data_IF_808553923288
#
_entry.id   IF_808553923288
#
_cell.length_a   1.000
_cell.length_b   1.000
_cell.length_c   1.000
_cell.angle_alpha   90.00
_cell.angle_beta   90.00
_cell.angle_gamma   90.00
#
_symmetry.space_group_name_H-M   'P 1'
#
loop_
_entity.id
_entity.type
_entity.pdbx_description
1 polymer ?
#
# COMPACT_ATOMS: atom_id res chain seq x y z
N UNK A 1 -38.78 38.56 68.68
CA UNK A 1 -37.77 38.18 67.79
C UNK A 1 -37.78 36.47 67.28
N UNK A 2 -38.54 36.04 66.26
CA UNK A 2 -38.19 34.91 66.07
C UNK A 2 -38.51 34.67 64.41
N UNK A 3 -38.21 35.21 63.31
CA UNK A 3 -38.55 35.53 62.42
C UNK A 3 -37.79 35.08 61.10
N UNK A 4 -36.16 34.17 60.87
CA UNK A 4 -35.21 34.14 60.26
C UNK A 4 -34.57 33.26 60.22
N UNK A 5 -34.74 32.02 60.42
CA UNK A 5 -33.66 30.71 60.18
C UNK A 5 -34.32 29.21 59.38
N UNK A 6 -35.43 29.39 58.88
CA UNK A 6 -35.88 28.40 57.69
C UNK A 6 -36.40 28.83 56.30
N UNK A 7 -35.51 30.01 55.73
CA UNK A 7 -35.55 29.99 54.25
C UNK A 7 -34.47 29.66 53.71
N UNK A 8 -32.89 29.10 54.81
CA UNK A 8 -31.85 28.36 53.87
C UNK A 8 -31.62 27.23 53.60
N UNK A 9 -32.27 26.77 54.70
CA UNK A 9 -32.22 24.82 54.32
C UNK A 9 -32.75 24.46 53.26
N UNK A 10 -33.92 24.96 53.37
CA UNK A 10 -34.68 24.53 51.87
C UNK A 10 -33.71 24.39 50.59
N UNK A 11 -33.13 25.12 50.44
CA UNK A 11 -32.06 25.64 48.99
C UNK A 11 -31.41 25.20 48.90
N UNK A 12 -30.18 24.85 49.83
CA UNK A 12 -29.10 23.48 50.27
C UNK A 12 -29.49 22.38 49.90
N UNK A 13 -30.76 21.90 50.28
CA UNK A 13 -31.35 20.78 50.17
C UNK A 13 -31.54 20.36 48.60
N UNK A 14 -32.37 21.50 47.71
CA UNK A 14 -32.67 21.50 46.73
C UNK A 14 -31.46 20.92 45.42
N UNK A 15 -30.47 22.26 46.05
CA UNK A 15 -28.89 22.45 45.06
C UNK A 15 -28.66 21.05 45.71
N UNK A 16 -28.41 20.49 46.54
CA UNK A 16 -27.29 19.16 46.37
C UNK A 16 -28.62 17.95 45.85
N UNK A 17 -29.23 18.38 46.31
CA UNK A 17 -30.36 16.75 45.38
C UNK A 17 -30.16 16.79 43.57
N UNK A 18 -30.08 18.13 43.29
CA UNK A 18 -30.07 18.29 42.02
C UNK A 18 -28.39 18.31 41.48
N UNK A 19 -27.61 18.52 42.10
CA UNK A 19 -26.01 17.97 42.19
C UNK A 19 -26.20 16.20 41.84
N UNK A 20 -27.23 15.68 42.95
CA UNK A 20 -26.67 14.33 43.25
C UNK A 20 -27.83 13.63 41.83
N UNK A 21 -28.68 13.87 41.59
CA UNK A 21 -29.15 13.87 40.42
C UNK A 21 -28.37 13.37 39.12
N UNK A 22 -27.58 14.94 38.75
CA UNK A 22 -26.46 15.16 37.65
C UNK A 22 -25.72 13.59 37.97
N UNK A 23 -24.59 13.72 39.03
CA UNK A 23 -23.94 12.92 38.99
C UNK A 23 -24.33 11.67 39.00
N UNK A 24 -25.70 11.04 39.03
CA UNK A 24 -26.29 10.17 38.78
C UNK A 24 -26.07 9.66 37.30
N UNK A 25 -26.80 10.65 36.56
CA UNK A 25 -27.17 10.36 35.08
C UNK A 25 -25.87 10.38 34.51
N UNK A 26 -24.77 11.55 35.23
CA UNK A 26 -23.06 11.37 33.96
C UNK A 26 -22.88 9.79 34.57
N UNK A 27 -22.97 9.17 35.83
CA UNK A 27 -22.31 8.05 35.61
C UNK A 27 -23.58 6.20 34.97
N UNK A 28 -24.35 7.07 34.87
CA UNK A 28 -25.61 5.56 33.58
C UNK A 28 -25.12 5.85 32.81
N UNK A 29 -24.64 7.66 31.69
CA UNK A 29 -24.59 7.80 30.51
C UNK A 29 -22.50 6.84 30.51
N UNK A 30 -21.74 7.29 31.83
CA UNK A 30 -20.61 6.51 31.39
C UNK A 30 -20.81 5.18 31.31
N UNK A 31 -21.57 4.60 32.04
CA UNK A 31 -21.32 3.00 32.60
C UNK A 31 -21.71 2.30 31.23
N UNK A 32 -23.14 3.20 29.93
CA UNK A 32 -23.59 2.35 29.10
C UNK A 32 -22.49 2.72 27.99
N UNK A 33 -21.82 4.07 28.34
CA UNK A 33 -20.75 3.66 27.34
C UNK A 33 -19.46 3.16 27.46
N UNK A 34 -19.14 2.56 28.76
CA UNK A 34 -18.20 1.40 28.81
C UNK A 34 -18.93 -0.08 28.53
N UNK A 35 -20.07 -0.31 28.66
CA UNK A 35 -20.70 -1.42 27.84
C UNK A 35 -20.92 -1.44 26.51
N UNK A 36 -20.86 -0.15 25.97
CA UNK A 36 -20.67 -0.41 24.86
C UNK A 36 -19.40 -0.53 23.66
N UNK A 37 -18.55 0.27 24.75
CA UNK A 37 -16.84 -0.22 24.07
C UNK A 37 -16.64 -1.68 24.13
N UNK A 38 -17.39 -2.41 25.51
CA UNK A 38 -16.55 -3.79 25.79
C UNK A 38 -17.40 -4.86 24.68
N UNK A 39 -18.59 -4.37 23.82
CA UNK A 39 -18.88 -4.51 23.36
C UNK A 39 -18.34 -4.75 21.68
N UNK A 40 -17.49 -3.75 21.52
CA UNK A 40 -17.11 -3.12 20.37
C UNK A 40 -15.54 -4.06 20.41
N UNK A 41 -15.23 -4.26 21.51
CA UNK A 41 -13.86 -4.99 22.18
C UNK A 41 -14.16 -6.43 21.98
N UNK A 42 -14.93 -7.06 22.23
CA UNK A 42 -15.72 -8.28 21.87
C UNK A 42 -15.84 -8.56 20.67
N UNK A 43 -16.79 -7.79 19.63
CA UNK A 43 -16.35 -7.67 17.91
C UNK A 43 -15.20 -7.88 17.25
N UNK A 44 -14.37 -7.49 18.19
CA UNK A 44 -12.83 -6.64 17.71
C UNK A 44 -11.93 -8.22 17.72
N UNK A 45 -12.02 -8.85 19.06
CA UNK A 45 -11.48 -10.09 18.97
C UNK A 45 -11.84 -11.12 18.49
N UNK A 46 -13.04 -11.32 18.40
CA UNK A 46 -13.91 -12.21 17.48
C UNK A 46 -13.13 -12.22 16.05
N UNK A 47 -13.08 -11.48 15.38
CA UNK A 47 -12.53 -10.97 14.22
C UNK A 47 -10.83 -10.76 14.02
N UNK A 48 -10.43 -10.60 15.75
CA UNK A 48 -8.76 -11.59 15.19
C UNK A 48 -8.60 -12.76 15.46
N UNK A 49 -9.39 -13.46 16.12
CA UNK A 49 -9.79 -14.58 16.02
C UNK A 49 -9.73 -15.43 14.72
N UNK A 50 -10.49 -14.83 14.25
CA UNK A 50 -11.08 -15.80 12.75
C UNK A 50 -9.89 -14.97 11.90
N UNK A 51 -8.98 -14.24 11.63
CA UNK A 51 -8.07 -13.45 10.92
C UNK A 51 -7.24 -14.73 11.31
N UNK A 52 -6.53 -14.79 12.58
CA UNK A 52 -5.62 -15.75 12.76
C UNK A 52 -5.94 -17.37 12.63
N UNK A 53 -7.19 -17.34 12.88
CA UNK A 53 -7.51 -18.95 11.90
C UNK A 53 -7.21 -19.21 10.47
N UNK A 54 -7.43 -18.15 9.88
CA UNK A 54 -7.44 -18.14 8.45
C UNK A 54 -5.86 -18.50 7.89
N UNK A 55 -4.98 -17.29 8.87
CA UNK A 55 -3.62 -17.25 8.33
C UNK A 55 -2.94 -18.50 8.96
N UNK A 56 -3.17 -19.72 9.69
CA UNK A 56 -2.85 -20.85 10.32
C UNK A 56 -2.84 -21.60 9.39
N UNK A 57 -4.59 -21.76 8.68
CA UNK A 57 -4.60 -22.51 7.74
C UNK A 57 -4.16 -22.29 6.41
N UNK A 58 -4.07 -21.12 6.02
CA UNK A 58 -3.04 -20.61 4.72
C UNK A 58 -1.44 -20.87 5.15
N UNK A 59 -1.27 -20.78 5.82
CA UNK A 59 0.12 -21.22 6.74
C UNK A 59 0.54 -22.85 6.57
N UNK A 60 -0.62 -23.87 7.20
CA UNK A 60 -0.68 -25.07 7.25
C UNK A 60 -0.08 -25.35 5.65
N UNK A 61 -1.23 -25.02 4.62
CA UNK A 61 -1.69 -25.36 3.16
C UNK A 61 -0.89 -24.82 2.46
N UNK A 62 0.26 -23.66 3.14
CA UNK A 62 1.41 -23.61 2.29
C UNK A 62 2.55 -24.42 2.61
N UNK A 63 2.49 -24.97 3.75
CA UNK A 63 3.80 -25.50 4.28
C UNK A 63 3.83 -26.98 3.43
N UNK A 64 2.82 -27.27 2.65
CA UNK A 64 2.67 -28.60 2.33
C UNK A 64 3.48 -28.51 0.53
N UNK A 65 3.36 -26.83 0.14
CA UNK A 65 3.82 -27.06 -1.48
C UNK A 65 5.47 -26.43 -1.15
N UNK A 66 6.27 -27.58 -2.61
CA UNK A 66 7.20 -27.53 -2.43
C UNK A 66 7.13 -25.43 -3.19
N UNK A 67 8.18 -24.64 -2.40
CA UNK A 67 8.14 -23.18 -3.66
C UNK A 67 9.72 -23.47 -4.01
N UNK A 68 9.69 -22.61 -4.74
CA UNK A 68 10.72 -22.26 -5.64
C UNK A 68 10.96 -20.90 -5.60
N UNK A 69 12.11 -20.35 -5.20
CA UNK A 69 12.25 -19.03 -4.27
C UNK A 69 13.46 -18.35 -6.05
N UNK A 70 13.12 -17.15 -6.67
CA UNK A 70 13.52 -16.99 -8.03
C UNK A 70 14.05 -15.57 -7.21
N UNK A 71 15.08 -15.11 -7.04
CA UNK A 71 15.73 -13.73 -6.91
C UNK A 71 15.88 -12.98 -8.27
N UNK A 72 15.60 -11.89 -8.26
CA UNK A 72 16.44 -10.52 -8.79
C UNK A 72 16.71 -9.42 -8.37
N UNK A 73 17.70 -8.85 -9.24
CA UNK A 73 18.37 -7.39 -8.08
C UNK A 73 17.99 -6.35 -9.51
N UNK A 74 17.45 -5.34 -8.95
CA UNK A 74 16.76 -4.51 -9.92
C UNK A 74 17.57 -3.07 -9.17
N UNK A 75 17.68 -1.85 -10.28
CA UNK A 75 17.84 -0.43 -9.64
C UNK A 75 16.58 -0.26 -9.66
N UNK A 76 16.27 0.70 -8.12
CA UNK A 76 15.51 2.09 -8.51
C UNK A 76 15.08 2.69 -9.50
N UNK A 77 14.06 3.50 -9.66
CA UNK A 77 13.93 4.62 -10.50
C UNK A 77 14.21 5.66 -9.56
N UNK A 78 15.55 6.53 -10.25
CA UNK A 78 15.28 7.89 -9.87
C UNK A 78 14.11 8.67 -9.36
N UNK A 79 12.89 8.27 -9.84
CA UNK A 79 11.93 9.23 -10.44
C UNK A 79 10.42 8.38 -9.10
N UNK A 80 9.88 9.34 -8.91
CA UNK A 80 8.64 8.69 -7.94
C UNK A 80 7.79 8.20 -8.76
N UNK A 81 7.70 7.98 -9.94
CA UNK A 81 6.36 8.06 -11.03
C UNK A 81 6.13 6.72 -11.26
N UNK A 82 4.91 6.66 -11.72
CA UNK A 82 4.25 5.27 -12.45
C UNK A 82 4.79 4.97 -13.84
N UNK A 83 5.39 5.73 -14.82
CA UNK A 83 5.80 5.66 -15.57
C UNK A 83 6.98 5.45 -15.62
N UNK A 84 7.59 5.68 -14.53
CA UNK A 84 9.14 5.11 -13.89
C UNK A 84 9.41 3.98 -13.15
N UNK A 85 7.92 3.15 -13.10
CA UNK A 85 7.88 2.33 -11.86
C UNK A 85 9.01 1.35 -11.98
N UNK A 86 9.11 0.55 -10.76
CA UNK A 86 10.05 -1.00 -11.24
C UNK A 86 9.50 -2.30 -11.45
N UNK A 87 9.70 -2.62 -11.90
CA UNK A 87 8.71 -3.90 -12.13
C UNK A 87 9.07 -4.96 -11.20
N UNK A 88 8.48 -5.36 -10.37
CA UNK A 88 8.13 -6.98 -9.43
C UNK A 88 7.54 -7.89 -10.01
N UNK A 89 6.94 -7.96 -10.78
CA UNK A 89 6.60 -9.44 -11.54
C UNK A 89 4.90 -9.42 -11.55
N UNK A 90 4.14 -10.75 -12.03
CA UNK A 90 3.27 -11.03 -12.03
C UNK A 90 2.59 -11.89 -10.81
N UNK A 91 1.64 -11.07 -10.19
CA UNK A 91 0.66 -11.71 -9.15
C UNK A 91 -0.38 -12.14 -9.38
N UNK A 92 -0.42 -13.66 -9.54
CA UNK A 92 -1.05 -15.25 -9.92
C UNK A 92 -1.46 -15.83 -8.79
N UNK A 93 -3.12 -16.03 -8.79
CA UNK A 93 -3.63 -16.79 -7.85
C UNK A 93 -3.16 -18.44 -7.93
N UNK A 94 -2.89 -18.56 -6.61
CA UNK A 94 -2.33 -19.73 -5.62
C UNK A 94 -0.75 -20.12 -6.41
N UNK A 95 -0.09 -19.37 -7.06
CA UNK A 95 0.72 -19.52 -8.13
C UNK A 95 2.35 -18.70 -7.29
N UNK A 96 2.05 -17.60 -7.40
CA UNK A 96 2.75 -16.44 -7.65
C UNK A 96 2.92 -15.20 -5.96
N UNK A 97 4.16 -15.10 -5.46
CA UNK A 97 4.15 -14.41 -4.19
C UNK A 97 5.44 -13.44 -4.69
N UNK A 98 5.22 -11.89 -4.56
CA UNK A 98 6.18 -11.05 -4.97
C UNK A 98 6.77 -10.85 -3.30
N UNK A 99 7.93 -11.19 -3.35
CA UNK A 99 8.70 -9.42 -2.54
C UNK A 99 9.45 -8.75 -2.69
N UNK A 100 9.32 -7.61 -1.97
CA UNK A 100 9.86 -6.62 -2.34
C UNK A 100 11.15 -6.42 -1.21
N UNK A 101 12.66 -6.01 -1.62
CA UNK A 101 13.13 -5.51 -0.18
C UNK A 101 14.06 -4.06 -0.79
N UNK A 102 14.11 -2.77 -0.08
CA UNK A 102 14.36 -1.89 -0.27
C UNK A 102 14.68 -0.65 1.27
N UNK A 103 15.02 0.27 0.29
CA UNK A 103 15.14 1.40 1.14
C UNK A 103 14.86 2.60 0.55
N UNK A 104 14.47 3.41 1.58
CA UNK A 104 13.93 4.96 0.87
C UNK A 104 15.31 5.91 1.71
N UNK A 105 16.00 6.41 0.72
CA UNK A 105 17.31 7.54 1.44
C UNK A 105 16.50 8.63 2.09
N UNK A 106 17.45 9.00 2.79
CA UNK A 106 17.01 10.61 2.73
C UNK A 106 17.02 11.52 1.77
N UNK A 107 16.27 12.44 0.92
CA UNK A 107 15.81 13.08 -0.17
C UNK A 107 15.08 12.16 -0.91
N UNK A 108 15.33 11.19 -1.01
CA UNK A 108 14.38 10.34 -1.64
C UNK A 108 13.13 10.82 -2.04
N UNK A 109 12.43 11.22 -3.54
CA UNK A 109 10.95 11.54 -3.45
C UNK A 109 9.41 10.30 -2.95
N UNK A 110 10.61 9.16 -2.79
CA UNK A 110 9.67 7.58 -3.10
C UNK A 110 10.22 6.83 -3.99
N UNK A 111 9.97 5.59 -3.78
CA UNK A 111 9.75 4.21 -4.82
C UNK A 111 8.51 3.97 -4.95
N UNK A 112 8.54 3.86 -6.62
CA UNK A 112 7.34 3.12 -7.30
C UNK A 112 7.70 1.52 -7.43
N UNK A 113 6.93 1.01 -7.53
CA UNK A 113 6.79 -0.76 -7.71
C UNK A 113 5.92 -0.82 -8.84
N UNK A 114 5.73 -1.76 -9.89
CA UNK A 114 4.75 -2.09 -10.88
C UNK A 114 4.49 -3.53 -10.70
N UNK A 115 3.22 -4.08 -10.44
CA UNK A 115 2.89 -5.11 -10.23
C UNK A 115 1.63 -6.19 -11.29
N UNK A 116 1.45 -6.60 -12.14
CA UNK A 116 0.52 -6.92 -12.99
C UNK A 116 -0.44 -7.98 -12.00
N UNK A 117 -1.82 -7.95 -11.84
CA UNK A 117 -2.30 -9.22 -11.67
C UNK A 117 -3.05 -9.62 -12.54
N UNK A 118 -3.44 -11.58 -12.29
CA UNK A 118 -3.66 -11.87 -13.50
C UNK A 118 -4.79 -13.01 -12.83
N UNK A 119 -6.22 -12.40 -13.53
CA UNK A 119 -7.10 -12.36 -13.31
C UNK A 119 -7.80 -11.81 -11.83
N UNK A 120 -9.53 -11.95 -11.27
CA UNK A 120 -9.90 -11.15 -10.80
C UNK A 120 -9.59 -12.00 -8.79
N UNK A 121 -9.00 -11.03 -8.17
CA UNK A 121 -9.81 -11.65 -6.54
C UNK A 121 -8.83 -10.90 -5.33
N UNK A 122 -9.04 -11.63 -3.80
CA UNK A 122 -8.34 -11.09 -3.07
C UNK A 122 -7.02 -10.99 -3.00
N UNK A 123 -6.27 -10.04 -2.60
CA UNK A 123 -4.57 -9.73 -2.64
C UNK A 123 -4.33 -9.63 -1.39
N UNK A 124 -3.43 -10.03 -0.45
CA UNK A 124 -2.98 -9.61 0.49
C UNK A 124 -1.32 -9.06 0.61
N UNK A 125 -1.64 -7.54 1.47
CA UNK A 125 -0.56 -6.83 1.51
C UNK A 125 0.26 -6.79 3.02
N UNK A 126 1.47 -7.94 2.79
CA UNK A 126 2.57 -7.42 3.99
C UNK A 126 3.11 -6.95 4.04
N UNK A 127 3.51 -5.97 4.85
CA UNK A 127 4.93 -4.48 5.09
C UNK A 127 5.71 -4.87 6.58
N UNK A 128 6.84 -5.06 6.07
CA UNK A 128 7.60 -4.83 7.68
C UNK A 128 8.75 -4.00 7.63
N UNK A 129 8.87 -2.62 8.06
CA UNK A 129 9.85 -1.71 7.58
C UNK A 129 10.17 -0.62 8.85
N UNK A 130 11.00 0.15 8.90
CA UNK A 130 11.43 1.08 9.75
C UNK A 130 10.05 2.38 10.34
N UNK A 131 9.93 2.90 10.94
CA UNK A 131 8.72 3.61 11.01
C UNK A 131 8.51 4.76 10.27
N UNK A 132 7.70 5.53 9.76
CA UNK A 132 7.45 6.95 8.85
C UNK A 132 7.62 6.82 7.33
N UNK A 133 7.18 5.27 7.36
CA UNK A 133 7.10 5.22 5.79
C UNK A 133 5.47 5.22 5.81
N UNK A 134 5.20 5.68 4.46
CA UNK A 134 3.55 6.19 4.02
C UNK A 134 3.68 4.49 3.00
N UNK A 135 2.27 3.86 2.61
CA UNK A 135 2.47 2.92 1.01
C UNK A 135 1.05 3.77 1.10
N UNK A 136 1.11 3.45 -0.84
CA UNK A 136 -0.08 3.37 -1.12
C UNK A 136 -0.33 2.40 -2.63
N UNK A 137 -1.27 2.09 -2.73
CA UNK A 137 -1.82 1.26 -3.98
C UNK A 137 -2.54 1.81 -4.83
N UNK A 138 -1.97 1.86 -5.94
CA UNK A 138 -3.14 2.86 -7.23
C UNK A 138 -3.13 1.96 -8.35
N UNK A 139 -3.92 2.27 -8.95
CA UNK A 139 -4.14 2.08 -10.36
C UNK A 139 -3.57 2.85 -11.35
N UNK A 140 -2.74 2.14 -12.55
CA UNK A 140 -2.70 3.23 -13.81
C UNK A 140 -2.37 4.28 -13.85
N UNK A 141 -3.58 4.74 -13.67
CA UNK A 141 -3.85 5.92 -13.91
C UNK A 141 -3.36 7.11 -12.57
N UNK A 142 -3.28 6.62 -11.82
CA UNK A 142 -2.88 7.34 -10.50
C UNK A 142 -3.70 7.68 -9.67
N UNK A 143 -5.12 6.69 -9.59
CA UNK A 143 -6.06 7.10 -8.54
C UNK A 143 -5.66 5.87 -7.34
N UNK A 144 -5.69 6.68 -6.05
CA UNK A 144 -4.91 5.90 -4.90
C UNK A 144 -6.40 5.23 -4.24
N UNK A 145 -6.33 3.30 -4.44
CA UNK A 145 -6.96 2.10 -4.36
C UNK A 145 -6.96 2.32 -2.52
N UNK A 146 -5.60 2.08 -2.05
CA UNK A 146 -5.28 2.03 -0.91
C UNK A 146 -4.63 2.81 -0.48
N UNK A 147 -4.15 3.49 0.84
CA UNK A 147 -3.37 4.25 1.81
C UNK A 147 -2.86 3.74 3.32
N UNK A 148 -1.64 3.56 3.73
CA UNK A 148 -1.74 3.52 5.31
C UNK A 148 -1.80 4.60 5.72
N UNK A 149 -1.71 6.04 4.94
CA UNK A 149 -2.10 7.13 5.66
C UNK A 149 -3.56 7.57 6.57
N UNK A 150 -3.49 7.59 7.92
CA UNK A 150 -4.79 7.18 8.77
C UNK A 150 -5.31 8.59 8.49
N UNK A 151 -6.37 8.84 8.36
CA UNK A 151 -7.23 9.82 7.78
C UNK A 151 -7.56 10.24 6.50
N UNK A 152 -7.58 9.20 5.31
CA UNK A 152 -7.68 9.31 4.40
C UNK A 152 -8.78 8.48 3.99
N UNK A 153 -9.71 8.24 5.18
CA UNK A 153 -10.70 7.70 5.04
C UNK A 153 -10.87 6.29 3.70
N UNK A 154 -12.11 6.20 2.99
CA UNK A 154 -12.13 4.60 2.43
C UNK A 154 -10.52 4.20 1.71
N UNK A 155 -9.71 5.08 1.50
CA UNK A 155 -8.61 4.39 1.10
C UNK A 155 -7.53 3.74 2.07
N UNK A 156 -7.66 4.33 3.62
CA UNK A 156 -7.28 3.64 4.87
C UNK A 156 -8.12 2.52 5.27
N UNK A 157 -8.89 2.29 5.00
CA UNK A 157 -10.13 0.93 4.53
C UNK A 157 -9.31 0.22 3.97
N UNK A 158 -9.28 0.40 2.74
CA UNK A 158 -8.93 -0.62 1.48
C UNK A 158 -7.65 -0.86 2.05
N UNK A 159 -6.50 -0.33 2.84
CA UNK A 159 -5.63 -0.80 3.33
C UNK A 159 -5.27 -1.43 4.08
N UNK A 160 -6.59 -1.47 5.46
CA UNK A 160 -6.47 -2.41 6.37
C UNK A 160 -7.02 -3.86 5.18
N UNK A 161 -8.19 -3.73 4.72
CA UNK A 161 -8.75 -4.79 4.09
C UNK A 161 -7.42 -5.48 3.24
N UNK A 162 -6.15 -4.84 2.41
CA UNK A 162 -5.23 -5.34 1.67
C UNK A 162 -4.88 -5.93 3.07
N UNK A 163 -4.19 -5.70 3.99
CA UNK A 163 -3.76 -5.49 4.75
C UNK A 163 -4.70 -7.47 5.17
N UNK A 164 -5.50 -7.70 5.35
CA UNK A 164 -6.34 -8.64 5.40
C UNK A 164 -6.57 -9.58 4.61
N UNK A 165 -6.01 -9.47 3.31
CA UNK A 165 -6.52 -10.12 2.05
C UNK A 165 -8.14 -10.38 2.03
N UNK A 166 -8.91 -9.16 1.75
CA UNK A 166 -9.99 -8.99 1.52
C UNK A 166 -10.53 -7.90 0.45
N UNK A 167 -9.08 -7.18 -0.06
CA UNK A 167 -9.33 -6.16 -1.06
C UNK A 167 -9.16 -7.04 -2.34
N UNK A 168 -10.41 -7.06 -3.46
CA UNK A 168 -10.45 -7.79 -4.39
C UNK A 168 -10.07 -6.39 -5.10
N UNK A 169 -9.17 -7.21 -6.35
CA UNK A 169 -8.23 -6.44 -7.12
C UNK A 169 -8.87 -7.14 -8.80
N UNK A 170 -9.14 -6.40 -9.68
CA UNK A 170 -9.35 -6.77 -11.27
C UNK A 170 -7.90 -6.85 -11.83
N UNK A 171 -7.98 -8.02 -13.13
CA UNK A 171 -7.29 -8.29 -13.81
C UNK A 171 -6.79 -6.97 -14.44
N UNK A 172 -5.40 -6.44 -14.07
CA UNK A 172 -4.85 -5.34 -14.61
C UNK A 172 -3.18 -4.93 -13.97
N UNK A 173 -3.23 -3.86 -14.15
CA UNK A 173 -1.84 -2.94 -13.79
C UNK A 173 -2.16 -2.18 -12.41
N UNK A 174 -1.42 -2.26 -11.97
CA UNK A 174 -1.23 -1.64 -10.19
C UNK A 174 0.43 -1.42 -9.53
N UNK A 175 0.16 -0.02 -8.75
CA UNK A 175 1.33 0.44 -8.30
C UNK A 175 1.15 0.39 -6.97
N UNK A 176 2.49 -0.11 -6.41
CA UNK A 176 3.00 0.45 -5.18
C UNK A 176 3.67 1.57 -4.83
N UNK A 177 3.32 2.53 -3.94
CA UNK A 177 4.00 3.92 -3.95
C UNK A 177 4.74 3.91 -2.72
N UNK A 178 5.91 3.46 -2.15
CA UNK A 178 6.26 4.20 -0.72
C UNK A 178 7.04 5.51 -0.60
N UNK A 179 7.02 5.98 -0.01
CA UNK A 179 7.07 7.69 0.76
C UNK A 179 7.45 7.81 2.09
N UNK A 180 8.41 8.85 2.12
CA UNK A 180 8.00 9.37 3.55
C UNK A 180 6.88 9.61 4.25
N UNK A 181 6.61 9.30 5.21
CA UNK A 181 4.87 10.24 5.33
C UNK A 181 4.94 11.33 6.22
N UNK A 182 6.27 11.96 6.32
CA UNK A 182 6.15 13.33 6.59
C UNK A 182 6.61 13.49 8.31
N UNK A 183 6.50 12.06 8.84
CA UNK A 183 6.91 12.30 10.28
C UNK A 183 8.83 12.16 10.34
N UNK A 184 9.16 12.74 11.59
CA UNK A 184 10.58 12.14 12.23
C UNK A 184 10.13 11.64 12.96
N UNK A 185 10.65 10.28 12.14
CA UNK A 185 11.22 8.82 13.14
C UNK A 185 12.43 8.78 13.64
N UNK A 186 12.20 8.36 15.10
CA UNK A 186 13.48 7.76 16.24
C UNK A 186 13.87 6.69 15.96
N UNK A 187 15.38 6.09 16.71
CA UNK A 187 15.39 5.15 16.70
C UNK A 187 15.43 4.82 18.23
N UNK A 188 15.80 3.69 18.56
CA UNK A 188 16.08 3.23 19.99
C UNK A 188 16.80 4.36 20.90
N UNK A 189 17.90 4.51 20.22
CA UNK A 189 18.74 5.89 20.78
C UNK A 189 18.02 7.34 21.01
N UNK A 190 16.65 8.02 20.33
CA UNK A 190 16.32 8.91 20.07
C UNK A 190 17.25 9.14 18.91
N UNK A 191 17.19 9.16 18.22
CA UNK A 191 18.03 9.46 16.88
C UNK A 191 17.41 9.53 15.55
N UNK A 192 17.22 10.79 14.82
CA UNK A 192 16.67 10.49 13.49
C UNK A 192 17.35 8.93 12.37
N UNK A 193 15.86 8.30 11.96
CA UNK A 193 16.13 7.37 11.18
C UNK A 193 15.73 7.98 10.15
N UNK A 194 17.28 8.12 9.03
CA UNK A 194 16.94 9.06 7.81
C UNK A 194 16.88 8.46 6.73
N UNK A 195 17.57 7.09 6.51
CA UNK A 195 17.14 5.70 5.63
C UNK A 195 16.62 4.56 6.44
N UNK A 196 15.26 4.42 5.82
CA UNK A 196 14.12 3.37 5.98
C UNK A 196 14.16 2.27 5.26
N UNK A 197 14.49 1.55 5.73
CA UNK A 197 14.55 -0.33 5.14
C UNK A 197 12.95 -0.22 5.08
N UNK A 198 12.86 -1.00 3.96
CA UNK A 198 11.00 -1.88 4.07
C UNK A 198 11.60 -3.13 3.33
N UNK A 199 10.40 -4.32 3.71
CA UNK A 199 10.29 -5.53 2.77
C UNK A 199 8.38 -5.34 2.79
N UNK A 200 8.25 -5.12 1.15
CA UNK A 200 6.77 -5.57 1.25
C UNK A 200 6.55 -7.10 0.70
N UNK A 201 5.60 -7.35 0.74
CA UNK A 201 4.71 -9.23 0.42
C UNK A 201 3.66 -8.84 -0.08
N UNK A 202 3.51 -8.82 -1.45
CA UNK A 202 2.28 -9.52 -2.33
C UNK A 202 1.75 -10.85 -2.27
N UNK A 203 1.19 -11.43 -2.30
CA UNK A 203 -0.03 -12.86 -2.30
C UNK A 203 -1.43 -12.74 -2.84
N UNK A 204 -2.03 -13.59 -3.72
CA UNK A 204 -3.08 -14.18 -3.87
C UNK A 204 -3.23 -15.36 -3.61
N UNK A 205 -3.49 -15.76 -2.20
CA UNK A 205 -3.68 -16.77 -1.71
C UNK A 205 -2.41 -17.80 -1.23
N UNK A 206 -2.44 -18.99 -1.81
CA UNK A 206 -1.18 -19.80 -1.96
C UNK A 206 0.08 -19.34 -2.87
N UNK A 207 0.97 -19.93 -2.74
CA UNK A 207 1.72 -19.95 -3.89
C UNK A 207 3.15 -20.59 -4.03
N UNK A 208 3.39 -20.98 -5.28
CA UNK A 208 4.33 -22.15 -5.84
C UNK A 208 5.82 -20.99 -6.02
N UNK A 209 5.38 -20.37 -6.60
CA UNK A 209 7.19 -19.55 -6.78
C UNK A 209 6.81 -17.86 -5.88
N UNK A 210 7.99 -18.08 -5.05
CA UNK A 210 8.26 -16.68 -4.49
C UNK A 210 9.76 -15.94 -5.49
N UNK A 211 8.94 -14.53 -6.01
CA UNK A 211 9.81 -13.35 -6.56
C UNK A 211 10.34 -12.61 -5.41
N UNK A 212 12.14 -12.78 -5.29
CA UNK A 212 12.33 -11.88 -4.61
C UNK A 212 12.92 -11.13 -4.96
N UNK A 213 13.05 -9.51 -5.18
CA UNK A 213 13.01 -8.37 -5.50
C UNK A 213 13.97 -7.51 -4.76
N UNK A 214 15.15 -7.31 -4.74
CA UNK A 214 16.06 -6.90 -3.62
C UNK A 214 16.47 -5.26 -5.41
N UNK A 215 15.44 -4.05 -4.83
CA UNK A 215 15.50 -2.78 -4.91
C UNK A 215 16.64 -2.13 -4.59
N UNK A 216 17.70 -2.05 -5.41
CA UNK A 216 19.14 -1.28 -5.03
C UNK A 216 18.74 -0.05 -5.63
N UNK A 217 19.62 1.40 -5.12
CA UNK A 217 19.30 2.54 -5.00
C UNK A 217 19.75 2.81 -6.70
N UNK A 218 18.97 3.50 -6.99
CA UNK A 218 19.15 4.20 -8.52
C UNK A 218 20.48 4.68 -8.53
N UNK A 219 21.17 4.38 -9.50
CA UNK A 219 22.92 4.86 -9.80
C UNK A 219 22.73 5.72 -10.53
N UNK A 220 23.57 6.36 -11.22
CA UNK A 220 23.04 7.61 -11.83
C UNK A 220 23.08 7.50 -13.25
N UNK A 221 23.61 6.26 -13.56
CA UNK A 221 23.07 5.85 -15.27
C UNK A 221 21.94 5.31 -15.29
N UNK A 222 21.47 5.11 -14.04
CA UNK A 222 19.52 4.30 -13.53
C UNK A 222 18.48 5.56 -14.22
N UNK A 223 19.08 6.56 -14.38
CA UNK A 223 18.05 7.95 -14.50
C UNK A 223 17.56 7.88 -15.87
N UNK A 224 18.04 6.93 -17.19
CA UNK A 224 16.97 6.97 -17.94
C UNK A 224 16.10 6.03 -17.32
N UNK A 225 14.52 6.22 -17.79
CA UNK A 225 13.39 5.44 -17.74
C UNK A 225 13.44 3.81 -18.41
N UNK A 226 13.18 3.15 -17.26
CA UNK A 226 12.82 2.09 -17.78
C UNK A 226 12.04 1.89 -19.08
N UNK A 227 11.98 1.76 -19.91
CA UNK A 227 10.62 1.30 -21.16
C UNK A 227 10.67 0.23 -20.75
N UNK A 228 9.18 -0.05 -21.11
CA UNK A 228 8.57 -1.61 -21.24
C UNK A 228 9.08 -2.19 -22.33
N UNK A 229 9.03 -3.32 -22.59
CA UNK A 229 9.55 -4.13 -23.64
C UNK A 229 8.83 -3.79 -24.88
N UNK A 230 7.65 -3.24 -24.30
CA UNK A 230 6.11 -3.29 -25.63
C UNK A 230 7.24 -1.38 -25.78
N UNK A 231 7.26 -0.76 -25.08
CA UNK A 231 8.18 0.66 -25.35
C UNK A 231 9.39 0.55 -26.14
N UNK A 232 9.97 -0.39 -25.77
CA UNK A 232 11.79 -0.65 -26.77
C UNK A 232 11.13 -1.31 -27.89
N UNK A 233 10.14 -2.14 -27.82
CA UNK A 233 9.55 -2.80 -29.33
C UNK A 233 8.51 -1.46 -30.53
N UNK A 234 8.20 -0.87 -29.72
CA UNK A 234 7.58 0.75 -30.50
C UNK A 234 8.67 1.78 -30.51
N UNK A 235 9.78 2.28 -29.74
CA UNK A 235 10.77 2.65 -30.32
C UNK A 235 11.84 2.15 -31.57
N UNK A 236 11.74 0.63 -30.87
CA UNK A 236 12.70 0.14 -32.62
C UNK A 236 11.82 0.06 -33.75
N UNK A 237 10.46 0.16 -33.31
CA UNK A 237 10.14 0.34 -35.19
C UNK A 237 9.51 1.74 -35.46
N UNK A 238 9.74 3.17 -34.59
CA UNK A 238 10.01 4.43 -35.15
C UNK A 238 11.32 4.73 -35.55
N UNK A 239 12.21 3.98 -35.06
CA UNK A 239 13.12 4.41 -35.35
C UNK A 239 13.76 3.51 -36.71
N UNK A 240 13.15 2.43 -36.86
CA UNK A 240 12.88 2.05 -38.40
C UNK A 240 12.41 2.71 -39.21
N UNK A 241 10.88 3.36 -39.02
CA UNK A 241 10.47 4.20 -39.92
C UNK A 241 11.03 4.99 -40.61
N UNK A 242 12.18 5.96 -39.60
CA UNK A 242 12.53 7.24 -39.60
C UNK A 242 13.50 7.19 -41.05
N UNK A 243 13.94 5.59 -41.21
CA UNK A 243 14.37 5.66 -43.04
C UNK A 243 13.54 5.10 -43.83
N UNK A 244 12.35 6.30 -44.44
CA UNK A 244 12.77 6.12 -45.94
C UNK A 244 13.14 7.09 -46.49
N UNK A 245 14.03 7.37 -47.07
CA UNK A 245 14.80 8.44 -47.90
C UNK A 245 13.86 9.11 -48.46
N UNK A 246 13.25 9.99 -47.97
CA UNK A 246 12.77 11.39 -48.91
C UNK A 246 13.53 12.07 -49.49
N UNK A 247 13.68 11.82 -50.66
CA UNK A 247 14.40 11.93 -51.90
C UNK A 247 14.51 11.70 -53.27
N UNK A 248 14.08 10.40 -53.41
CA UNK A 248 13.49 10.20 -54.44
C UNK A 248 12.35 10.28 -55.44
N UNK A 249 11.87 11.37 -56.32
CA UNK A 249 11.16 11.18 -57.38
C UNK A 249 10.49 10.13 -57.51
N UNK A 250 9.07 9.74 -57.66
CA UNK A 250 8.70 8.24 -58.19
C UNK A 250 8.82 8.09 -59.93
N UNK A 251 9.56 8.95 -60.36
CA UNK A 251 9.91 8.42 -61.93
C UNK A 251 11.04 8.08 -61.87
N UNK A 252 12.27 7.79 -60.83
CA UNK A 252 13.60 7.34 -60.68
C UNK A 252 13.37 5.74 -60.53
N UNK A 253 12.56 5.11 -59.45
CA UNK A 253 12.40 4.24 -59.28
C UNK A 253 11.11 3.36 -60.57
N UNK A 254 10.59 4.24 -61.93
CA UNK A 254 10.64 3.21 -62.98
C UNK A 254 11.10 3.26 -63.40
N UNK A 255 12.55 3.73 -64.20
CA UNK A 255 13.90 3.32 -65.05
C UNK A 255 14.34 2.42 -64.77
N UNK A 256 14.71 2.09 -63.32
CA UNK A 256 15.17 1.20 -63.03
C UNK A 256 14.64 -0.29 -62.85
N UNK A 257 13.23 -0.73 -63.48
CA UNK A 257 12.51 -2.17 -63.62
C UNK A 257 12.05 -2.47 -64.92
N UNK A 258 12.49 -1.51 -65.77
CA UNK A 258 12.38 -1.74 -67.35
C UNK A 258 13.96 -1.83 -68.00
N UNK A 259 14.88 -2.09 -67.37
CA UNK A 259 16.22 -1.58 -68.34
C UNK A 259 17.04 -2.71 -67.76
N UNK A 260 17.98 -3.54 -68.52
CA UNK A 260 19.23 -3.97 -67.81
C UNK A 260 20.31 -3.24 -67.52
#
# INVERSE_FOLDING_TARGET
MVTSILSSSSTDTAASLAAASQAIAEGKVKAAQAVADLSTIGDSVAALQEKQKKQEEQSLAQSKINVQTLEKQVNKSAYATTSSATDIGNLVADSTRLNVYSALKKGDKGDVYRFTTQGTGSITLGMVSDPGLRVQVMTRYGGVLADSKEGTGKSNESYKALQNGDLKLDNGEYFIKVTHDGTTSLDEKGKPIEDKNYAIQLSKGLYKTDYDTIAKQATAASSTPQLSSAQLELQNMLQTQSYTPTGESGTQKLMGMFGG
#
